data_IF_304463437323
#
_entry.id   IF_304463437323
#
_cell.length_a   1.000
_cell.length_b   1.000
_cell.length_c   1.000
_cell.angle_alpha   90.00
_cell.angle_beta   90.00
_cell.angle_gamma   90.00
#
_symmetry.space_group_name_H-M   'P 1'
#
loop_
_entity.id
_entity.type
_entity.pdbx_description
1 polymer ?
#
# COMPACT_ATOMS: atom_id res chain seq x y z
N UNK A 1 76.25 2.86 -20.43
CA UNK A 1 75.99 1.99 -21.75
C UNK A 1 75.64 0.58 -21.41
N UNK A 2 74.67 0.48 -22.26
CA UNK A 2 73.49 -0.86 -21.98
C UNK A 2 73.32 -1.17 -20.89
N UNK A 3 71.50 -0.84 -20.79
CA UNK A 3 70.16 -1.66 -21.60
C UNK A 3 69.97 -2.91 -20.28
N UNK A 4 69.07 -2.46 -19.53
CA UNK A 4 68.29 -3.71 -18.60
C UNK A 4 67.03 -3.69 -19.50
N UNK A 5 66.99 -5.09 -20.22
CA UNK A 5 65.75 -5.42 -20.83
C UNK A 5 64.74 -5.98 -19.62
N UNK A 6 63.60 -5.15 -19.65
CA UNK A 6 62.62 -5.58 -19.48
C UNK A 6 61.57 -6.99 -19.74
N UNK A 7 61.69 -7.89 -19.26
CA UNK A 7 60.62 -9.52 -19.60
C UNK A 7 59.38 -9.38 -19.26
N UNK A 8 58.71 -9.18 -19.32
CA UNK A 8 57.30 -9.52 -19.01
C UNK A 8 56.73 -10.85 -19.35
N UNK A 9 56.67 -11.06 -17.90
CA UNK A 9 55.85 -12.25 -17.57
C UNK A 9 53.71 -12.07 -17.51
N UNK A 10 53.08 -12.18 -18.49
CA UNK A 10 52.09 -11.61 -18.68
C UNK A 10 51.21 -12.37 -18.98
N UNK A 11 51.20 -14.04 -18.21
CA UNK A 11 50.33 -14.59 -17.89
C UNK A 11 49.68 -15.16 -17.02
N UNK A 12 50.36 -14.32 -15.22
CA UNK A 12 49.72 -14.19 -13.62
C UNK A 12 48.55 -13.44 -14.09
N UNK A 13 48.13 -12.49 -14.90
CA UNK A 13 47.02 -11.40 -14.52
C UNK A 13 45.95 -12.10 -14.95
N UNK A 14 45.68 -13.25 -16.34
CA UNK A 14 44.38 -13.70 -16.39
C UNK A 14 43.40 -14.81 -15.21
N UNK A 15 44.06 -15.46 -14.84
CA UNK A 15 43.32 -16.74 -13.70
C UNK A 15 43.46 -15.31 -12.73
N UNK A 16 43.56 -14.42 -11.95
CA UNK A 16 43.06 -13.52 -10.61
C UNK A 16 41.72 -12.81 -11.21
N UNK A 17 41.97 -12.52 -12.64
CA UNK A 17 40.58 -11.53 -12.93
C UNK A 17 39.30 -12.20 -13.20
N UNK A 18 39.48 -13.89 -13.41
CA UNK A 18 38.40 -14.67 -13.38
C UNK A 18 38.11 -14.67 -12.03
N UNK A 19 38.90 -14.73 -11.60
CA UNK A 19 38.54 -15.85 -10.05
C UNK A 19 37.62 -14.14 -8.89
N UNK A 20 38.43 -13.08 -9.55
CA UNK A 20 37.69 -11.87 -8.78
C UNK A 20 36.65 -11.28 -9.51
N UNK A 21 35.67 -11.85 -10.84
CA UNK A 21 34.41 -11.58 -11.49
C UNK A 21 33.98 -12.62 -11.03
N UNK A 22 33.91 -13.89 -10.50
CA UNK A 22 33.21 -14.92 -9.87
C UNK A 22 32.79 -14.50 -8.83
N UNK A 23 33.45 -13.89 -7.57
CA UNK A 23 33.22 -13.80 -6.00
C UNK A 23 32.11 -12.58 -6.35
N UNK A 24 32.22 -11.27 -7.19
CA UNK A 24 31.17 -10.44 -7.85
C UNK A 24 29.66 -10.59 -7.99
N UNK A 25 29.89 -12.25 -8.38
CA UNK A 25 28.28 -12.83 -9.18
C UNK A 25 27.52 -13.49 -7.80
N UNK A 26 28.19 -13.32 -6.93
CA UNK A 26 27.21 -14.41 -5.77
C UNK A 26 26.53 -12.89 -4.90
N UNK A 27 27.02 -12.03 -4.68
CA UNK A 27 26.06 -11.18 -4.16
C UNK A 27 25.17 -10.41 -4.66
N UNK A 28 24.56 -10.78 -5.60
CA UNK A 28 23.05 -10.37 -6.49
C UNK A 28 21.70 -11.56 -5.89
N UNK A 29 22.63 -12.54 -5.59
CA UNK A 29 21.44 -13.95 -5.77
C UNK A 29 20.85 -14.03 -4.20
N UNK A 30 20.90 -12.78 -3.41
CA UNK A 30 19.59 -12.78 -2.00
C UNK A 30 18.22 -12.79 -2.79
N UNK A 31 17.60 -14.17 -2.20
CA UNK A 31 16.28 -13.91 -2.69
C UNK A 31 16.15 -13.50 -1.78
N UNK A 32 14.60 -11.79 -1.65
CA UNK A 32 14.15 -11.47 -1.28
C UNK A 32 13.38 -12.11 -0.11
N UNK A 33 13.33 -12.21 1.33
CA UNK A 33 12.59 -12.77 1.94
C UNK A 33 11.19 -12.30 2.35
N UNK A 34 10.59 -13.36 2.22
CA UNK A 34 8.78 -12.69 2.10
C UNK A 34 8.90 -12.05 2.80
N UNK A 35 7.92 -10.42 2.35
CA UNK A 35 7.33 -9.22 2.95
C UNK A 35 6.12 -9.99 4.32
N UNK A 36 6.12 -9.45 5.44
CA UNK A 36 5.17 -9.58 6.01
C UNK A 36 5.27 -8.33 7.15
N UNK A 37 4.22 -7.81 7.02
CA UNK A 37 3.65 -6.54 8.22
C UNK A 37 2.42 -7.00 9.05
N UNK A 38 2.55 -6.80 9.90
CA UNK A 38 1.51 -6.96 11.35
C UNK A 38 1.45 -5.85 11.96
N UNK A 39 -0.50 -5.52 11.86
CA UNK A 39 -0.57 -4.95 13.01
C UNK A 39 -1.71 -5.41 13.50
N UNK A 40 -1.94 -4.69 15.14
CA UNK A 40 -2.65 -5.24 16.23
C UNK A 40 -3.78 -4.14 16.32
N UNK A 41 -5.07 -4.17 16.08
CA UNK A 41 -6.19 -3.64 16.39
C UNK A 41 -6.92 -3.73 17.61
N UNK A 42 -6.62 -3.45 18.39
CA UNK A 42 -7.08 -3.74 19.86
C UNK A 42 -8.36 -2.83 20.10
N UNK A 43 -9.49 -3.29 20.59
CA UNK A 43 -10.87 -3.24 20.66
C UNK A 43 -11.31 -2.75 19.30
N UNK A 44 -11.12 -3.61 18.14
CA UNK A 44 -11.91 -2.88 16.78
C UNK A 44 -13.26 -3.21 16.80
N UNK A 45 -14.44 -2.68 16.71
CA UNK A 45 -15.94 -2.65 16.58
C UNK A 45 -16.31 -2.82 15.15
N UNK A 46 -16.84 -3.92 14.41
CA UNK A 46 -17.25 -3.76 13.41
C UNK A 46 -19.22 -3.77 13.40
N UNK A 47 -19.61 -3.22 12.68
CA UNK A 47 -21.64 -2.97 13.13
C UNK A 47 -21.77 -2.93 11.79
N UNK A 48 -22.29 -4.04 11.05
CA UNK A 48 -23.12 -4.21 9.96
C UNK A 48 -24.61 -3.46 10.21
N UNK A 49 -24.98 -3.00 9.26
CA UNK A 49 -26.21 -1.78 9.10
C UNK A 49 -27.07 -2.27 7.84
N UNK A 50 -28.21 -1.51 7.42
CA UNK A 50 -28.55 -1.52 6.12
C UNK A 50 -27.65 -0.20 5.34
N UNK A 51 -27.99 0.27 4.26
CA UNK A 51 -27.50 1.38 3.88
C UNK A 51 -28.48 2.30 4.59
N UNK A 52 -29.38 2.47 4.49
CA UNK A 52 -30.70 4.00 4.49
C UNK A 52 -29.62 3.92 6.58
N UNK A 53 -29.36 2.98 6.95
CA UNK A 53 -28.91 3.33 8.49
C UNK A 53 -27.73 3.60 8.48
N UNK A 54 -26.64 3.16 7.57
CA UNK A 54 -25.76 3.46 7.38
C UNK A 54 -25.49 5.02 7.15
N UNK A 55 -26.03 5.34 5.78
CA UNK A 55 -26.24 6.95 5.03
C UNK A 55 -26.20 7.79 6.51
N UNK A 56 -27.57 7.67 7.33
CA UNK A 56 -27.48 9.00 8.60
C UNK A 56 -26.84 8.77 9.53
N UNK A 57 -26.15 7.42 9.52
CA UNK A 57 -24.52 7.74 10.90
C UNK A 57 -23.84 8.24 10.23
N UNK A 58 -23.61 7.89 9.09
CA UNK A 58 -22.23 8.83 8.21
C UNK A 58 -22.71 10.44 8.20
N UNK A 59 -24.00 10.44 7.67
CA UNK A 59 -24.21 12.31 7.84
C UNK A 59 -24.41 12.72 8.78
N UNK A 60 -24.64 11.85 10.16
CA UNK A 60 -24.67 12.45 11.87
C UNK A 60 -23.12 12.76 11.78
N UNK A 61 -22.21 11.95 11.68
CA UNK A 61 -21.16 11.67 12.45
C UNK A 61 -19.92 12.82 11.47
N UNK A 62 -20.22 12.40 9.93
CA UNK A 62 -19.17 13.44 9.11
C UNK A 62 -19.42 14.82 9.19
N UNK A 63 -20.77 15.44 9.19
CA UNK A 63 -21.53 16.23 8.53
C UNK A 63 -22.09 16.50 7.36
N UNK A 64 -21.11 15.47 6.71
CA UNK A 64 -21.07 15.47 4.96
C UNK A 64 -21.87 14.62 4.49
N UNK A 65 -22.66 15.00 3.09
CA UNK A 65 -23.90 14.16 2.78
C UNK A 65 -23.36 12.53 2.13
N UNK A 66 -24.07 11.84 2.38
CA UNK A 66 -23.75 10.05 2.09
C UNK A 66 -23.64 9.87 0.83
N UNK A 67 -24.69 10.62 0.13
CA UNK A 67 -24.52 10.42 -1.65
C UNK A 67 -23.93 11.72 -2.20
N UNK A 68 -22.98 11.54 -2.99
CA UNK A 68 -22.26 12.39 -3.94
C UNK A 68 -23.18 12.13 -5.42
N UNK A 69 -22.93 13.29 -5.98
CA UNK A 69 -22.95 13.11 -7.34
C UNK A 69 -21.83 13.64 -7.89
N UNK A 70 -21.47 12.96 -8.77
CA UNK A 70 -20.36 13.06 -9.63
C UNK A 70 -20.60 12.84 -10.96
N UNK A 71 -19.66 13.93 -11.93
CA UNK A 71 -20.22 13.81 -13.45
C UNK A 71 -21.04 15.12 -13.59
N UNK A 72 -20.79 15.84 -14.87
CA UNK A 72 -21.48 16.93 -15.52
C UNK A 72 -22.28 16.54 -16.71
N UNK A 73 -21.79 15.14 -17.08
CA UNK A 73 -22.37 14.51 -18.48
C UNK A 73 -22.63 13.40 -18.30
N UNK A 74 -22.68 12.53 -19.59
CA UNK A 74 -22.88 11.06 -19.82
C UNK A 74 -22.35 9.84 -18.68
N UNK A 75 -21.59 10.53 -18.33
CA UNK A 75 -20.43 9.24 -16.99
C UNK A 75 -21.20 10.25 -15.51
N UNK A 76 -22.34 10.92 -15.27
CA UNK A 76 -22.76 11.34 -14.16
C UNK A 76 -23.42 10.05 -13.60
N UNK A 77 -23.11 10.01 -11.99
CA UNK A 77 -23.17 8.99 -11.20
C UNK A 77 -23.92 9.37 -9.97
N UNK A 78 -23.88 8.33 -9.54
CA UNK A 78 -24.49 8.54 -7.51
C UNK A 78 -23.40 7.97 -7.05
N UNK A 79 -21.95 8.14 -6.67
CA UNK A 79 -21.40 7.86 -4.99
C UNK A 79 -21.50 8.14 -3.95
N UNK A 80 -22.36 6.70 -3.34
CA UNK A 80 -22.72 6.51 -1.86
C UNK A 80 -22.18 5.92 -1.09
N UNK A 81 -21.74 5.76 0.17
CA UNK A 81 -21.43 5.42 1.34
C UNK A 81 -21.59 3.83 1.66
N UNK A 82 -20.47 2.88 1.66
CA UNK A 82 -20.22 1.49 1.59
C UNK A 82 -20.19 1.34 2.71
N UNK A 83 -19.23 1.99 3.53
CA UNK A 83 -18.81 1.82 4.57
C UNK A 83 -18.33 3.08 5.30
N UNK A 84 -17.50 3.18 6.86
CA UNK A 84 -16.45 4.21 6.76
C UNK A 84 -15.90 3.46 8.70
N UNK A 85 -14.81 3.98 8.57
CA UNK A 85 -14.11 4.03 10.07
C UNK A 85 -14.32 5.33 11.03
N UNK A 86 -14.67 4.84 12.04
CA UNK A 86 -14.82 5.50 13.45
C UNK A 86 -13.51 5.97 13.85
N UNK A 87 -12.81 6.42 14.27
CA UNK A 87 -11.67 6.37 14.33
C UNK A 87 -11.72 6.81 15.77
N UNK A 88 -12.97 7.82 16.62
CA UNK A 88 -12.82 7.87 17.94
C UNK A 88 -13.20 6.77 19.02
N UNK A 89 -13.65 5.31 18.20
CA UNK A 89 -14.45 4.79 18.79
C UNK A 89 -14.00 3.11 17.98
N UNK A 90 -12.81 3.11 17.13
CA UNK A 90 -12.47 2.30 16.70
C UNK A 90 -13.54 1.20 15.96
N UNK A 91 -14.53 2.04 15.60
CA UNK A 91 -15.82 1.13 14.95
C UNK A 91 -15.72 1.53 13.03
N UNK A 92 -15.83 0.25 12.44
CA UNK A 92 -16.01 -0.32 11.20
C UNK A 92 -17.53 -0.21 11.60
N UNK A 93 -18.20 0.90 10.39
CA UNK A 93 -19.54 0.54 9.78
C UNK A 93 -19.71 0.39 8.51
N UNK A 94 -20.35 -1.11 8.67
CA UNK A 94 -20.38 -1.65 6.73
C UNK A 94 -21.88 -1.65 6.70
N UNK A 95 -22.64 -1.33 5.40
CA UNK A 95 -23.37 -2.00 4.75
C UNK A 95 -23.44 -3.44 4.64
N UNK A 96 -24.49 -4.25 5.41
CA UNK A 96 -24.64 -5.54 5.58
C UNK A 96 -24.35 -6.32 3.87
N UNK A 97 -23.70 -7.15 4.20
CA UNK A 97 -23.27 -8.51 3.21
C UNK A 97 -21.76 -7.71 2.28
N UNK A 98 -21.69 -6.21 2.00
CA UNK A 98 -20.33 -5.37 1.37
C UNK A 98 -19.45 -6.08 2.32
N UNK A 99 -18.16 -7.22 1.88
CA UNK A 99 -17.38 -6.97 2.69
C UNK A 99 -16.08 -6.34 1.81
N UNK A 100 -16.60 -6.05 0.74
CA UNK A 100 -15.30 -5.27 -0.16
C UNK A 100 -15.15 -4.04 0.46
N UNK A 101 -16.28 -2.95 0.19
CA UNK A 101 -16.54 -1.97 1.47
C UNK A 101 -15.85 -1.74 2.56
N UNK A 102 -15.93 -3.00 3.60
CA UNK A 102 -15.66 -3.45 4.80
C UNK A 102 -14.19 -3.77 5.32
N UNK A 103 -13.89 -4.69 3.85
CA UNK A 103 -11.90 -4.64 3.72
C UNK A 103 -11.28 -3.32 3.25
N UNK A 104 -11.87 -2.30 2.52
CA UNK A 104 -11.14 -1.21 2.36
C UNK A 104 -11.34 -0.04 3.68
N UNK A 105 -12.45 -0.20 4.74
CA UNK A 105 -12.02 0.26 5.82
C UNK A 105 -11.99 -0.44 6.71
N UNK A 106 -11.16 -1.72 6.97
CA UNK A 106 -10.32 -2.08 7.56
C UNK A 106 -9.00 -1.82 7.15
N UNK A 107 -8.48 -1.71 6.17
CA UNK A 107 -7.36 -1.06 5.56
C UNK A 107 -7.35 0.32 6.03
N UNK A 108 -8.34 1.00 6.05
CA UNK A 108 -8.36 2.82 6.92
C UNK A 108 -7.63 2.41 8.46
N UNK A 109 -8.27 1.38 8.37
CA UNK A 109 -8.24 1.73 10.37
C UNK A 109 -6.51 0.99 10.53
N UNK A 110 -6.11 0.26 9.56
CA UNK A 110 -4.84 -0.28 9.47
C UNK A 110 -3.82 0.85 9.24
N UNK A 111 -3.85 1.99 8.39
CA UNK A 111 -3.01 2.45 7.74
C UNK A 111 -3.51 4.09 8.32
N UNK A 112 -4.22 4.26 9.21
CA UNK A 112 -4.24 5.76 10.06
C UNK A 112 -4.80 6.78 9.06
N UNK A 113 -4.82 6.67 7.65
CA UNK A 113 -5.36 7.50 6.64
C UNK A 113 -6.52 7.82 6.58
N UNK A 114 -6.78 9.15 6.57
CA UNK A 114 -8.31 9.07 5.77
C UNK A 114 -7.92 9.61 4.07
N UNK A 115 -8.74 8.72 3.00
CA UNK A 115 -8.13 9.32 1.64
C UNK A 115 -7.78 10.91 1.81
N UNK A 116 -6.63 12.03 1.20
CA UNK A 116 -6.65 13.35 1.11
C UNK A 116 -7.76 13.78 0.39
N UNK A 117 -8.85 14.89 0.75
CA UNK A 117 -9.80 15.37 0.12
C UNK A 117 -9.21 15.52 -1.25
N UNK A 118 -9.78 14.69 -2.50
CA UNK A 118 -9.57 15.27 -3.50
C UNK A 118 -10.08 16.15 -4.06
N UNK A 119 -9.18 16.97 -4.36
CA UNK A 119 -9.92 18.40 -4.66
C UNK A 119 -9.99 18.34 -5.82
N UNK A 120 -11.62 18.61 -5.61
CA UNK A 120 -12.75 18.50 -7.33
C UNK A 120 -11.58 19.35 -7.82
N UNK A 121 -11.19 19.01 -8.89
CA UNK A 121 -10.67 19.83 -10.26
C UNK A 121 -11.78 19.83 -10.97
#
# INVERSE_FOLDING_TARGET
MFNRTHRRTREAGHWTILTILSFALFGCLQPSAPYHEQYELKNLRVVWIDQASLHEKYERMSGKPALALYGTDSSAGVQSVKGFFDFNTNTIYCSKMDFTACGHELHHAIIGHFHPESPLR
#
